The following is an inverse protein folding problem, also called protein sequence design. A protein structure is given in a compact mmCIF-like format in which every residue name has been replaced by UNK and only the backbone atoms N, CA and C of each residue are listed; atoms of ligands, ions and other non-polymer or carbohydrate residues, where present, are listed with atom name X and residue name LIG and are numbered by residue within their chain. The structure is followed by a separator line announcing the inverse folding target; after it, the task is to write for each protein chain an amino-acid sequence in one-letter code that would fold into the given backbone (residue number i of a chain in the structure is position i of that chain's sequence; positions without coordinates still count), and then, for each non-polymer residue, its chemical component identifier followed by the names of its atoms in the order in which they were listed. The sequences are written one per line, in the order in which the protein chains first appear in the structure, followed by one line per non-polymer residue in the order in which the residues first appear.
data_IF_949943917065
#
_entry.id   IF_949943917065
#
_cell.length_a   1.000
_cell.length_b   1.000
_cell.length_c   1.000
_cell.angle_alpha   90.00
_cell.angle_beta   90.00
_cell.angle_gamma   90.00
#
_symmetry.space_group_name_H-M   'P 1'
#
loop_
_entity.id
_entity.type
_entity.pdbx_description
1 polymer ?
#
# COMPACT_ATOMS: atom_id res chain seq x y z
N UNK A 1 28.02 74.80 57.59
CA UNK A 1 28.90 74.09 56.13
C UNK A 1 28.12 73.04 56.07
N UNK A 2 26.94 72.50 55.20
CA UNK A 2 26.78 70.97 55.23
C UNK A 2 27.35 70.49 53.86
N UNK A 3 28.07 69.51 53.56
CA UNK A 3 28.10 68.71 52.25
C UNK A 3 27.40 67.99 52.16
N UNK A 4 27.32 68.36 50.59
CA UNK A 4 25.90 67.61 49.81
C UNK A 4 26.16 66.65 49.65
N UNK A 5 25.71 65.48 49.68
CA UNK A 5 25.68 63.99 49.61
C UNK A 5 25.22 63.64 47.94
N UNK A 6 26.08 63.43 46.87
CA UNK A 6 25.94 63.14 45.45
C UNK A 6 25.00 61.77 45.70
N UNK A 7 24.25 61.02 45.57
CA UNK A 7 23.89 59.69 45.17
C UNK A 7 23.80 59.41 43.85
N UNK A 8 25.04 58.36 43.50
CA UNK A 8 25.27 57.75 42.07
C UNK A 8 24.10 56.69 42.05
N UNK A 9 22.99 57.02 40.97
CA UNK A 9 22.22 55.91 40.49
C UNK A 9 22.54 54.94 39.61
N UNK A 10 23.12 53.69 40.07
CA UNK A 10 23.43 52.73 38.99
C UNK A 10 22.28 52.04 38.41
N UNK A 11 22.04 52.90 37.40
CA UNK A 11 21.00 52.14 36.88
C UNK A 11 21.55 51.06 35.84
N UNK A 12 21.15 49.44 36.88
CA UNK A 12 21.28 48.23 36.46
C UNK A 12 20.44 48.22 35.07
N UNK A 13 20.93 47.75 33.65
CA UNK A 13 20.69 47.77 32.70
C UNK A 13 19.83 46.40 32.72
N UNK A 14 18.96 45.98 32.97
CA UNK A 14 18.50 44.74 32.19
C UNK A 14 19.36 44.12 30.90
N UNK A 15 20.25 43.34 30.93
CA UNK A 15 20.60 42.98 29.73
C UNK A 15 19.09 42.00 29.17
N UNK A 16 18.64 42.78 28.17
CA UNK A 16 17.89 42.16 27.32
C UNK A 16 18.00 40.92 26.96
N UNK A 17 18.52 39.79 27.33
CA UNK A 17 18.23 38.33 26.87
C UNK A 17 17.72 38.07 25.14
N UNK A 18 18.67 38.58 24.13
CA UNK A 18 18.10 38.40 22.36
C UNK A 18 17.98 36.98 22.31
N UNK A 19 16.94 35.98 22.48
CA UNK A 19 16.35 34.82 22.28
C UNK A 19 16.55 35.09 20.83
N UNK A 20 18.12 34.37 20.28
CA UNK A 20 17.86 34.37 18.49
C UNK A 20 16.95 33.25 18.42
N UNK A 21 15.39 33.53 17.92
CA UNK A 21 14.68 32.69 17.16
C UNK A 21 15.23 32.37 15.73
N UNK A 22 15.11 31.15 16.37
CA UNK A 22 15.28 29.89 14.87
C UNK A 22 14.83 30.02 13.91
N UNK A 23 15.12 31.04 13.00
CA UNK A 23 14.50 31.91 11.75
C UNK A 23 15.25 30.61 10.49
N UNK A 24 15.59 29.54 10.59
CA UNK A 24 15.80 28.25 9.96
C UNK A 24 14.35 27.77 9.70
N UNK A 25 14.05 27.09 8.50
CA UNK A 25 12.84 26.88 7.94
C UNK A 25 12.73 25.67 9.08
N UNK A 26 11.21 25.06 9.07
CA UNK A 26 11.24 23.81 9.63
C UNK A 26 10.46 23.21 8.83
N UNK A 27 10.28 21.86 8.75
CA UNK A 27 9.69 20.83 7.94
C UNK A 27 8.70 19.81 9.35
N UNK A 28 7.84 19.59 8.52
CA UNK A 28 7.09 18.96 9.61
C UNK A 28 6.30 17.96 8.77
N UNK A 29 6.51 16.72 8.93
CA UNK A 29 6.14 15.78 7.52
C UNK A 29 4.29 15.25 8.03
N UNK A 30 3.75 14.91 7.12
CA UNK A 30 2.30 14.35 7.11
C UNK A 30 1.84 12.94 7.52
N UNK A 31 3.59 12.39 8.02
CA UNK A 31 3.53 10.72 8.69
C UNK A 31 4.24 11.30 10.06
N UNK A 32 3.70 10.58 10.97
CA UNK A 32 3.97 10.64 12.42
C UNK A 32 5.33 9.77 12.80
N UNK A 33 5.71 8.53 11.91
CA UNK A 33 6.64 8.23 12.17
C UNK A 33 7.71 8.42 10.79
N UNK A 34 7.90 9.62 9.96
CA UNK A 34 8.83 9.61 8.61
C UNK A 34 8.58 8.69 7.92
N UNK A 35 7.80 7.55 8.09
CA UNK A 35 7.87 6.32 7.14
C UNK A 35 6.45 6.51 6.21
N UNK A 36 6.60 5.99 4.73
CA UNK A 36 5.42 5.67 4.17
C UNK A 36 5.85 4.37 3.39
N UNK A 37 4.25 4.69 3.14
CA UNK A 37 3.98 2.98 2.36
C UNK A 37 3.35 2.96 1.66
N UNK A 38 3.89 1.92 0.40
CA UNK A 38 3.35 2.10 -0.87
C UNK A 38 3.63 0.81 -1.66
N UNK A 39 2.53 0.24 -2.72
CA UNK A 39 2.75 -0.50 -3.39
C UNK A 39 3.64 -0.22 -5.18
N UNK A 40 4.55 -1.49 -4.77
CA UNK A 40 5.49 -1.23 -6.63
C UNK A 40 3.96 -0.70 -7.76
N UNK A 41 4.80 -0.03 -8.23
CA UNK A 41 3.94 1.28 -9.84
C UNK A 41 2.97 1.74 -9.18
N UNK A 42 2.60 2.14 -7.73
CA UNK A 42 1.59 2.88 -7.56
C UNK A 42 2.37 4.11 -6.93
N UNK A 43 1.81 5.17 -6.77
CA UNK A 43 2.18 6.69 -6.49
C UNK A 43 2.23 7.30 -4.98
N UNK A 44 3.10 7.00 -4.46
CA UNK A 44 3.27 7.79 -3.10
C UNK A 44 3.19 9.29 -3.48
N UNK A 45 2.33 10.12 -2.31
CA UNK A 45 2.57 11.19 -1.96
C UNK A 45 3.24 11.68 -0.18
N UNK A 46 3.50 12.50 -0.48
CA UNK A 46 4.06 13.10 0.95
C UNK A 46 3.56 14.73 1.00
N UNK A 47 2.94 15.38 1.76
CA UNK A 47 2.97 16.92 1.44
C UNK A 47 3.22 17.15 2.88
N UNK A 48 4.34 17.34 3.11
CA UNK A 48 5.38 18.01 4.53
C UNK A 48 4.22 19.17 4.57
N UNK A 49 4.01 20.23 6.09
CA UNK A 49 3.60 21.32 6.54
C UNK A 49 5.50 22.46 6.73
N UNK A 50 4.98 23.55 6.28
CA UNK A 50 6.50 24.22 6.49
C UNK A 50 6.06 25.66 7.37
N UNK A 51 7.16 25.92 8.14
CA UNK A 51 7.30 27.34 8.94
C UNK A 51 8.72 27.85 8.30
N UNK A 52 8.35 29.15 8.56
CA UNK A 52 9.84 29.91 7.80
C UNK A 52 10.15 30.03 6.67
N UNK A 53 9.66 29.98 5.46
CA UNK A 53 9.84 29.33 4.38
C UNK A 53 9.61 30.71 3.59
N UNK A 54 9.89 31.86 3.48
CA UNK A 54 9.85 33.24 2.88
C UNK A 54 11.24 33.16 1.83
N UNK A 55 10.60 32.93 0.16
CA UNK A 55 11.65 32.64 -0.57
C UNK A 55 12.41 31.50 -0.35
N UNK A 56 11.83 30.53 0.06
CA UNK A 56 12.09 28.93 0.10
C UNK A 56 12.30 28.57 -1.43
N UNK A 57 13.30 27.78 -1.37
CA UNK A 57 13.83 26.80 -2.22
C UNK A 57 13.92 25.35 -1.82
N UNK A 58 12.59 24.55 -2.34
CA UNK A 58 12.25 23.08 -2.32
C UNK A 58 12.98 21.92 -3.36
N UNK A 59 13.75 21.02 -2.84
CA UNK A 59 14.74 20.48 -3.31
C UNK A 59 14.35 18.91 -2.82
N UNK A 60 13.36 17.90 -3.69
CA UNK A 60 13.29 16.60 -3.37
C UNK A 60 14.57 15.59 -3.90
N UNK A 61 15.32 14.92 -2.91
CA UNK A 61 16.26 14.05 -3.55
C UNK A 61 16.33 12.20 -3.25
N UNK A 62 16.94 11.82 -4.34
CA UNK A 62 16.70 10.58 -4.16
C UNK A 62 17.93 9.63 -5.28
N UNK A 63 18.96 8.54 -4.53
CA UNK A 63 19.93 8.23 -4.58
C UNK A 63 20.97 9.54 -5.35
N UNK A 64 20.99 10.85 -4.90
CA UNK A 64 21.76 12.16 -4.61
C UNK A 64 20.99 12.54 -5.67
N UNK A 65 20.45 12.71 -6.72
CA UNK A 65 19.82 13.32 -7.81
C UNK A 65 18.31 14.11 -7.35
N UNK A 66 18.44 15.08 -7.94
CA UNK A 66 16.44 15.51 -7.55
C UNK A 66 15.82 15.16 -8.50
N UNK A 67 14.56 14.64 -7.68
CA UNK A 67 13.31 14.27 -8.41
C UNK A 67 11.80 15.03 -8.33
N UNK A 68 12.22 15.89 -7.28
CA UNK A 68 11.27 17.22 -7.43
C UNK A 68 12.21 18.48 -6.73
N UNK A 69 11.24 19.87 -7.18
CA UNK A 69 11.46 20.99 -6.71
C UNK A 69 10.22 21.98 -5.65
N UNK A 70 9.27 20.82 -5.96
CA UNK A 70 7.62 20.99 -5.27
C UNK A 70 7.83 20.85 -4.17
N UNK A 71 7.02 22.02 -3.33
CA UNK A 71 7.20 21.85 -2.32
C UNK A 71 6.13 20.16 -1.40
N UNK A 72 5.49 19.89 -2.52
CA UNK A 72 5.01 18.36 -2.05
C UNK A 72 5.90 17.43 -2.78
N UNK A 73 6.18 16.19 -2.96
CA UNK A 73 6.25 15.14 -3.75
C UNK A 73 5.40 14.40 -4.11
N UNK A 74 5.35 13.46 -5.14
CA UNK A 74 4.57 12.51 -5.86
C UNK A 74 5.37 11.66 -6.83
N UNK A 75 5.71 10.57 -6.23
CA UNK A 75 6.58 10.04 -7.00
C UNK A 75 6.34 8.33 -6.72
N UNK A 76 7.11 7.42 -7.94
CA UNK A 76 6.28 5.97 -8.35
C UNK A 76 7.60 5.10 -7.99
N UNK A 77 7.65 4.37 -7.70
CA UNK A 77 8.87 3.43 -7.24
C UNK A 77 8.20 2.13 -8.30
N UNK A 78 9.45 1.69 -9.49
CA UNK A 78 9.10 0.51 -9.94
C UNK A 78 9.60 -0.59 -9.00
N UNK A 79 10.25 -0.92 -8.13
CA UNK A 79 10.85 -2.16 -7.15
C UNK A 79 10.47 -1.71 -5.83
N UNK A 80 9.90 -3.06 -5.62
CA UNK A 80 10.12 -3.37 -4.10
C UNK A 80 11.40 -3.29 -3.60
N UNK A 81 10.68 -2.62 -1.94
CA UNK A 81 12.19 -2.63 -1.11
C UNK A 81 12.45 -1.27 0.41
N UNK A 82 13.59 -0.89 0.71
CA UNK A 82 13.58 -0.03 1.61
C UNK A 82 14.18 1.38 0.72
N UNK A 83 13.51 2.29 0.91
CA UNK A 83 14.17 3.61 0.19
C UNK A 83 14.07 4.44 1.01
N UNK A 84 15.13 6.05 0.82
CA UNK A 84 15.32 7.03 1.80
C UNK A 84 15.50 8.39 0.39
N UNK A 85 14.45 9.12 1.09
CA UNK A 85 14.37 10.33 -0.15
C UNK A 85 14.54 11.25 1.09
N UNK A 86 15.04 12.53 0.15
CA UNK A 86 15.61 13.44 1.22
C UNK A 86 15.21 14.57 0.85
N UNK A 87 14.07 15.70 1.84
CA UNK A 87 13.67 16.89 1.15
C UNK A 87 14.65 17.83 1.84
N UNK A 88 15.12 18.75 1.40
CA UNK A 88 15.73 20.06 1.48
C UNK A 88 14.86 21.53 1.61
N UNK A 89 14.96 22.52 2.00
CA UNK A 89 14.28 23.70 2.37
C UNK A 89 15.45 24.31 2.66
N UNK A 90 15.34 25.46 1.37
CA UNK A 90 16.75 26.43 1.42
C UNK A 90 15.89 27.80 1.52
N UNK A 91 16.33 28.85 2.41
CA UNK A 91 16.05 30.18 2.32
C UNK A 91 17.13 31.53 2.87
N UNK A 92 17.07 32.58 2.47
CA UNK A 92 18.14 33.57 2.44
C UNK A 92 18.27 33.19 4.07
N UNK A 93 17.79 33.21 5.08
CA UNK A 93 17.84 32.98 6.69
C UNK A 93 18.61 31.39 7.21
N UNK A 94 18.86 30.79 6.24
CA UNK A 94 19.09 28.99 6.45
C UNK A 94 18.48 28.13 5.56
N UNK A 95 18.19 26.56 6.02
CA UNK A 95 18.13 25.39 5.74
C UNK A 95 18.40 24.63 6.27
N UNK A 96 17.22 23.63 6.12
CA UNK A 96 16.37 22.40 7.11
C UNK A 96 16.45 21.08 5.93
N UNK A 97 16.74 19.62 6.56
CA UNK A 97 16.84 18.96 6.05
C UNK A 97 15.87 18.13 6.21
N UNK A 98 14.89 16.72 5.90
CA UNK A 98 14.42 16.01 6.78
C UNK A 98 14.65 14.36 5.56
N UNK A 99 15.02 13.71 6.43
CA UNK A 99 15.13 11.69 5.75
C UNK A 99 14.14 11.00 5.78
N UNK A 100 13.26 10.61 4.53
CA UNK A 100 11.95 9.94 4.78
C UNK A 100 12.40 8.57 4.42
N UNK A 101 12.13 7.53 4.87
CA UNK A 101 12.07 6.12 4.56
C UNK A 101 10.07 5.94 3.79
N UNK A 102 10.87 5.26 2.43
CA UNK A 102 10.03 4.57 1.62
C UNK A 102 10.02 3.32 1.75
N UNK A 103 8.92 2.28 1.87
CA UNK A 103 8.39 0.79 2.24
C UNK A 103 7.70 0.74 0.91
N UNK A 104 8.64 -0.15 0.07
CA UNK A 104 7.77 0.05 -1.09
C UNK A 104 7.59 -1.49 -1.42
N UNK A 105 6.46 -2.08 -0.68
CA UNK A 105 5.52 -3.49 -0.93
C UNK A 105 5.54 -4.30 -2.59
N UNK A 106 5.67 -5.55 -2.35
CA UNK A 106 5.56 -6.30 -3.80
C UNK A 106 3.81 -6.04 -3.65
N UNK A 107 3.55 -6.41 -5.19
CA UNK A 107 1.89 -6.46 -5.13
C UNK A 107 1.38 -8.14 -4.92
N UNK A 108 0.28 -8.03 -4.36
CA UNK A 108 -0.13 -9.76 -3.77
C UNK A 108 -1.11 -10.27 -4.27
N UNK A 109 -1.58 -10.14 -5.76
CA UNK A 109 -2.63 -10.64 -6.25
C UNK A 109 -3.31 -11.97 -5.92
N UNK A 110 -4.27 -12.42 -5.68
CA UNK A 110 -4.90 -13.70 -5.34
C UNK A 110 -4.18 -14.66 -5.59
N UNK A 111 -4.28 -16.17 -4.73
CA UNK A 111 -3.66 -17.28 -5.69
C UNK A 111 -4.56 -18.11 -5.42
N UNK A 112 -4.83 -18.85 -6.50
CA UNK A 112 -6.52 -19.89 -6.49
C UNK A 112 -5.41 -21.30 -6.30
N UNK A 113 -5.66 -22.00 -5.17
CA UNK A 113 -5.23 -23.51 -5.37
C UNK A 113 -6.20 -24.37 -5.25
N UNK A 114 -6.45 -25.37 -5.91
CA UNK A 114 -7.37 -26.47 -6.00
C UNK A 114 -7.33 -27.22 -6.39
N UNK A 115 -7.00 -29.01 -5.76
CA UNK A 115 -6.07 -29.89 -6.13
C UNK A 115 -7.82 -30.64 -7.43
N UNK A 116 -7.50 -30.75 -8.58
CA UNK A 116 -8.27 -30.97 -9.23
C UNK A 116 -7.37 -32.78 -9.96
N UNK A 117 -8.37 -33.85 -10.01
CA UNK A 117 -7.83 -34.89 -10.56
C UNK A 117 -7.48 -34.59 -12.22
N UNK A 118 -6.47 -35.78 -12.63
CA UNK A 118 -6.47 -35.59 -13.78
C UNK A 118 -7.78 -36.30 -14.76
N UNK A 119 -8.02 -35.33 -15.78
CA UNK A 119 -9.56 -35.03 -16.40
C UNK A 119 -10.51 -34.70 -15.83
N UNK A 120 -10.07 -33.84 -14.93
CA UNK A 120 -11.47 -33.09 -14.07
C UNK A 120 -12.07 -33.64 -12.64
N UNK A 121 -12.92 -33.32 -11.96
CA UNK A 121 -13.90 -33.71 -11.13
C UNK A 121 -15.27 -34.74 -11.97
N UNK A 122 -14.83 -35.24 -11.20
CA UNK A 122 -16.53 -36.42 -11.33
C UNK A 122 -17.11 -36.26 -10.29
N UNK A 123 -18.61 -35.92 -10.76
CA UNK A 123 -19.31 -35.85 -9.92
C UNK A 123 -20.92 -36.41 -10.19
N UNK A 124 -21.87 -36.67 -8.98
CA UNK A 124 -23.10 -37.69 -9.66
C UNK A 124 -24.11 -36.53 -9.94
N UNK A 125 -24.68 -36.77 -10.96
CA UNK A 125 -25.69 -35.66 -11.20
C UNK A 125 -27.34 -35.60 -10.12
N UNK A 126 -27.07 -34.43 -10.12
CA UNK A 126 -28.13 -33.94 -9.69
C UNK A 126 -27.90 -34.34 -7.67
N UNK A 127 -26.64 -34.24 -7.39
CA UNK A 127 -26.36 -34.40 -6.22
C UNK A 127 -25.20 -32.90 -5.81
N UNK A 128 -25.02 -32.26 -4.73
CA UNK A 128 -24.47 -31.35 -4.52
C UNK A 128 -22.93 -31.51 -4.35
N UNK A 129 -22.12 -30.87 -4.99
CA UNK A 129 -20.35 -30.94 -4.54
C UNK A 129 -20.09 -29.85 -4.53
N UNK A 130 -19.56 -29.61 -2.85
CA UNK A 130 -19.05 -28.15 -2.35
C UNK A 130 -17.56 -28.48 -2.82
N UNK A 131 -17.13 -26.79 -3.81
CA UNK A 131 -15.69 -26.83 -3.97
C UNK A 131 -15.37 -25.69 -3.45
N UNK A 132 -13.93 -25.57 -2.61
CA UNK A 132 -13.41 -25.17 -1.45
C UNK A 132 -12.09 -24.81 -2.28
N UNK A 133 -11.63 -23.69 -3.00
CA UNK A 133 -10.49 -24.03 -3.16
C UNK A 133 -10.01 -23.38 -1.97
N UNK A 134 -8.75 -23.37 -2.02
CA UNK A 134 -7.83 -22.35 -1.22
C UNK A 134 -7.19 -21.06 -1.53
N UNK A 135 -7.63 -19.65 -0.75
CA UNK A 135 -7.47 -18.80 -1.87
C UNK A 135 -6.45 -17.67 -1.06
N UNK A 136 -4.81 -17.71 -1.51
CA UNK A 136 -4.02 -16.64 -0.24
C UNK A 136 -4.52 -15.18 -0.77
N UNK A 137 -4.11 -14.17 -0.21
CA UNK A 137 -4.04 -12.77 -0.24
C UNK A 137 -5.72 -12.33 -1.04
N UNK A 138 -6.72 -13.00 -0.15
CA UNK A 138 -8.32 -13.19 -0.21
C UNK A 138 -8.68 -11.73 0.22
N UNK A 139 -7.90 -11.23 1.24
CA UNK A 139 -8.35 -9.92 1.53
C UNK A 139 -8.87 -8.87 0.97
N UNK A 140 -9.85 -8.54 0.99
CA UNK A 140 -10.86 -7.35 0.26
C UNK A 140 -11.14 -8.00 -0.97
N UNK A 141 -11.07 -9.03 -1.56
CA UNK A 141 -11.06 -9.81 -3.17
C UNK A 141 -12.54 -9.89 -3.03
N UNK A 142 -12.74 -9.71 -4.34
CA UNK A 142 -14.40 -10.05 -4.92
C UNK A 142 -13.99 -11.17 -5.68
N UNK A 143 -15.02 -12.22 -5.86
CA UNK A 143 -14.88 -13.18 -6.27
C UNK A 143 -16.09 -13.96 -7.67
N UNK A 144 -16.36 -14.13 -8.57
CA UNK A 144 -17.12 -14.98 -9.27
C UNK A 144 -16.43 -16.24 -9.92
N UNK A 145 -17.80 -17.36 -9.86
CA UNK A 145 -18.13 -18.10 -10.47
C UNK A 145 -18.42 -18.11 -11.81
N UNK A 146 -17.76 -18.65 -12.77
CA UNK A 146 -18.68 -19.09 -14.30
C UNK A 146 -18.83 -20.08 -14.37
N UNK A 147 -19.86 -20.87 -14.83
CA UNK A 147 -20.09 -22.32 -15.53
C UNK A 147 -20.97 -21.92 -16.95
N UNK A 148 -19.75 -22.65 -17.90
CA UNK A 148 -20.00 -22.37 -19.51
C UNK A 148 -20.08 -20.89 -19.86
N UNK A 149 -18.95 -20.40 -19.05
CA UNK A 149 -19.69 -18.56 -19.50
C UNK A 149 -20.30 -17.79 -18.91
N UNK A 150 -21.29 -18.58 -17.96
CA UNK A 150 -22.38 -17.49 -17.16
C UNK A 150 -21.91 -17.77 -15.76
N UNK A 151 -22.37 -16.26 -15.10
CA UNK A 151 -22.06 -16.44 -13.88
C UNK A 151 -23.26 -17.17 -12.90
N UNK A 152 -22.76 -18.16 -12.01
CA UNK A 152 -22.87 -18.78 -11.24
C UNK A 152 -23.07 -18.20 -9.65
N UNK A 153 -21.94 -17.64 -9.38
CA UNK A 153 -21.91 -17.46 -8.28
C UNK A 153 -20.80 -16.15 -7.68
N UNK A 154 -20.46 -15.57 -6.26
CA UNK A 154 -20.00 -14.75 -5.98
C UNK A 154 -19.21 -14.70 -4.88
N UNK A 155 -19.16 -15.82 -4.31
CA UNK A 155 -18.43 -16.37 -3.35
C UNK A 155 -17.05 -16.88 -3.73
N UNK A 156 -16.03 -16.82 -2.40
CA UNK A 156 -14.95 -17.87 -2.38
C UNK A 156 -15.09 -19.35 -2.60
N UNK A 157 -16.12 -19.72 -2.18
CA UNK A 157 -16.54 -21.41 -2.48
C UNK A 157 -17.78 -21.46 -2.98
N UNK A 158 -18.07 -22.76 -4.29
CA UNK A 158 -19.18 -22.63 -4.86
C UNK A 158 -20.12 -23.89 -4.71
N UNK A 159 -20.88 -23.99 -4.31
CA UNK A 159 -21.39 -25.71 -4.80
C UNK A 159 -22.40 -25.64 -6.07
N UNK A 160 -21.44 -26.72 -6.60
CA UNK A 160 -21.86 -27.56 -7.78
C UNK A 160 -23.35 -28.35 -8.15
N UNK A 161 -24.29 -28.29 -8.73
CA UNK A 161 -25.29 -29.35 -8.64
C UNK A 161 -26.20 -29.11 -9.91
N UNK A 162 -25.73 -30.11 -11.12
CA UNK A 162 -26.01 -29.92 -12.48
C UNK A 162 -26.70 -31.55 -12.32
N UNK A 163 -27.41 -31.81 -13.06
CA UNK A 163 -28.28 -33.13 -13.60
C UNK A 163 -28.16 -33.27 -14.80
N UNK A 164 -27.91 -32.78 -15.77
CA UNK A 164 -27.78 -33.53 -17.03
C UNK A 164 -26.25 -33.73 -17.05
N UNK A 165 -26.07 -35.39 -17.50
CA UNK A 165 -24.56 -35.70 -18.09
C UNK A 165 -23.55 -35.24 -19.03
N UNK A 166 -22.32 -34.68 -18.64
CA UNK A 166 -21.68 -33.71 -19.25
C UNK A 166 -20.67 -33.14 -18.87
N UNK A 167 -19.41 -32.39 -19.53
CA UNK A 167 -18.59 -31.82 -18.94
C UNK A 167 -19.03 -30.38 -18.88
N UNK A 168 -18.39 -29.86 -17.87
CA UNK A 168 -18.66 -28.28 -17.64
C UNK A 168 -17.41 -27.66 -17.46
N UNK A 169 -17.55 -26.36 -18.29
CA UNK A 169 -16.39 -25.60 -17.67
C UNK A 169 -16.70 -24.73 -16.56
N UNK A 170 -16.01 -25.05 -15.34
CA UNK A 170 -16.39 -24.41 -14.26
C UNK A 170 -14.89 -23.22 -13.88
N UNK A 171 -15.01 -22.48 -14.12
CA UNK A 171 -13.59 -21.18 -14.14
C UNK A 171 -14.32 -20.04 -12.54
N UNK A 172 -12.86 -20.28 -11.26
CA UNK A 172 -13.57 -19.12 -10.26
C UNK A 172 -12.82 -17.81 -10.74
N UNK A 173 -12.57 -16.63 -11.14
CA UNK A 173 -11.93 -15.38 -10.92
C UNK A 173 -12.25 -14.52 -9.55
N UNK A 174 -11.33 -14.26 -9.22
CA UNK A 174 -10.59 -13.76 -7.70
C UNK A 174 -9.68 -12.54 -8.22
N UNK A 175 -10.08 -11.54 -7.76
CA UNK A 175 -9.27 -9.89 -8.01
C UNK A 175 -9.25 -9.20 -6.69
N UNK A 176 -8.28 -8.92 -6.17
CA UNK A 176 -8.13 -7.80 -5.33
C UNK A 176 -7.78 -6.18 -5.80
N UNK A 177 -6.86 -5.37 -4.91
CA UNK A 177 -6.35 -4.27 -5.46
C UNK A 177 -5.00 -4.10 -6.40
N UNK A 178 -4.09 -5.18 -5.85
CA UNK A 178 -3.57 -5.77 -6.44
C UNK A 178 -3.14 -6.46 -7.76
N UNK A 179 -4.33 -6.64 -8.06
CA UNK A 179 -4.38 -7.95 -9.45
C UNK A 179 -5.54 -8.79 -9.57
N UNK A 180 -5.77 -9.45 -10.33
CA UNK A 180 -6.64 -10.75 -10.36
C UNK A 180 -5.99 -12.11 -10.78
N UNK A 181 -6.79 -12.93 -10.72
CA UNK A 181 -6.13 -14.37 -11.18
C UNK A 181 -7.66 -15.07 -11.05
N UNK A 182 -7.50 -16.54 -12.18
CA UNK A 182 -8.61 -17.28 -12.55
C UNK A 182 -7.94 -18.55 -12.27
N UNK A 183 -8.94 -19.36 -11.89
CA UNK A 183 -8.98 -21.02 -12.56
C UNK A 183 -9.97 -21.72 -12.86
N UNK A 184 -9.18 -22.54 -13.32
CA UNK A 184 -10.39 -23.16 -14.56
C UNK A 184 -10.69 -24.42 -14.00
N UNK A 185 -11.67 -25.09 -14.24
CA UNK A 185 -11.57 -26.58 -13.94
C UNK A 185 -12.99 -27.58 -14.93
N UNK A 186 -12.55 -28.52 -14.82
CA UNK A 186 -13.24 -29.65 -15.56
C UNK A 186 -14.30 -29.94 -14.66
N UNK A 187 -15.45 -29.78 -14.63
CA UNK A 187 -16.41 -30.81 -13.93
C UNK A 187 -17.19 -32.15 -14.48
N UNK A 188 -17.14 -33.19 -14.17
CA UNK A 188 -17.71 -34.34 -15.40
C UNK A 188 -18.91 -34.74 -14.40
N UNK A 189 -20.27 -34.45 -14.91
CA UNK A 189 -21.11 -34.84 -14.66
C UNK A 189 -21.92 -36.68 -14.86
N UNK A 190 -21.82 -37.01 -14.16
CA UNK A 190 -21.97 -38.94 -14.31
C UNK A 190 -22.90 -39.76 -13.50
N UNK A 191 -23.24 -40.65 -13.82
CA UNK A 191 -24.82 -41.52 -13.78
C UNK A 191 -24.17 -42.62 -12.58
N UNK A 192 -23.30 -42.54 -12.77
CA UNK A 192 -22.22 -43.33 -10.99
C UNK A 192 -20.51 -42.64 -11.46
N UNK A 193 -20.76 -43.05 -10.31
CA UNK A 193 -18.67 -43.43 -9.51
C UNK A 193 -18.30 -44.64 -10.23
N UNK A 194 -17.42 -44.63 -11.37
CA UNK A 194 -16.73 -45.54 -11.64
C UNK A 194 -15.43 -45.40 -10.35
N UNK A 195 -16.00 -47.25 -9.37
CA UNK A 195 -15.02 -47.77 -8.40
C UNK A 195 -13.63 -48.18 -9.50
N UNK A 196 -12.37 -48.04 -8.88
CA UNK A 196 -11.39 -48.75 -9.23
C UNK A 196 -11.10 -49.89 -7.98
N UNK A 197 -11.72 -51.07 -8.72
CA UNK A 197 -11.30 -51.97 -8.52
C UNK A 197 -9.95 -52.35 -8.18
N UNK A 198 -8.90 -52.46 -7.76
CA UNK A 198 -7.82 -52.92 -7.63
C UNK A 198 -7.77 -54.25 -7.48
N UNK A 199 -7.63 -54.94 -8.39
CA UNK A 199 -7.83 -56.88 -8.47
C UNK A 199 -5.86 -56.96 -7.98
#
# INVERSE_FOLDING_TARGET
MLPLLLALVISCNKDDVITQENENPLIELDSETGVYVVKVGKEVKVNPTYSNVDFAVYSWKYNGRIISDSPSLTYTFNQSGSYYVTIRVDTPKGSSEEEIRMEVNELAPPVISLVVPTGGLNVLAGREHKITPDIQNAEGAIFRWTLNGKEVGTTAEYTFNEQELGSYKLVLYAKNEDGDTSKEVVVNVVDKLLSLIHI
#
